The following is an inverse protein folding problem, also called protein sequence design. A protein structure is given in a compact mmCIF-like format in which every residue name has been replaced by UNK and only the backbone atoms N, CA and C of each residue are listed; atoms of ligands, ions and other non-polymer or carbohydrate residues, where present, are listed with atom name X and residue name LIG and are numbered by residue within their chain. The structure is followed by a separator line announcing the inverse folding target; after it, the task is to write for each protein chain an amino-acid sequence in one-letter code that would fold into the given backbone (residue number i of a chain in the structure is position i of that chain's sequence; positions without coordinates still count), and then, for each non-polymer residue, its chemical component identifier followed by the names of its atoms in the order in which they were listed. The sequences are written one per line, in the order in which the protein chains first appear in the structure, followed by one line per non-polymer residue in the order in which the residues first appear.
data_IF_034263750340
#
_entry.id   IF_034263750340
#
_cell.length_a   1.000
_cell.length_b   1.000
_cell.length_c   1.000
_cell.angle_alpha   90.00
_cell.angle_beta   90.00
_cell.angle_gamma   90.00
#
_symmetry.space_group_name_H-M   'P 1'
#
loop_
_entity.id
_entity.type
_entity.pdbx_description
1 polymer ?
#
# COMPACT_ATOMS: atom_id res chain seq x y z
N UNK A 1 9.75 48.21 28.73
CA UNK A 1 9.06 47.67 27.34
C UNK A 1 7.83 46.62 28.48
N UNK A 2 6.37 46.00 27.78
CA UNK A 2 5.43 45.63 28.24
C UNK A 2 5.87 44.39 27.90
N UNK A 3 5.54 43.01 28.78
CA UNK A 3 6.21 41.72 28.59
C UNK A 3 4.67 41.13 27.49
N UNK A 4 3.51 41.83 27.69
CA UNK A 4 2.63 41.52 26.30
C UNK A 4 2.91 41.88 25.39
N UNK A 5 3.69 42.73 24.90
CA UNK A 5 4.25 42.46 23.44
C UNK A 5 5.39 41.87 23.03
N UNK A 6 6.39 41.40 23.72
CA UNK A 6 7.34 40.45 23.96
C UNK A 6 6.54 38.89 23.55
N UNK A 7 5.44 38.50 24.47
CA UNK A 7 4.68 37.32 23.94
C UNK A 7 3.72 37.40 22.47
N UNK A 8 3.21 38.84 22.32
CA UNK A 8 2.33 38.72 20.85
C UNK A 8 3.37 38.88 19.60
N UNK A 9 4.76 39.30 19.81
CA UNK A 9 5.77 39.22 19.01
C UNK A 9 5.87 37.48 18.25
N UNK A 10 6.05 36.80 19.81
CA UNK A 10 6.49 35.73 19.80
C UNK A 10 5.59 34.74 19.23
N UNK A 11 4.53 34.71 18.84
CA UNK A 11 3.43 33.98 18.71
C UNK A 11 3.24 34.34 16.89
N UNK A 12 3.49 35.67 16.62
CA UNK A 12 2.86 35.98 15.42
C UNK A 12 4.10 35.26 14.92
N UNK A 13 5.92 35.46 15.33
CA UNK A 13 7.13 34.37 13.92
C UNK A 13 6.93 32.60 14.09
N UNK A 14 6.46 32.35 15.26
CA UNK A 14 5.70 30.68 14.96
C UNK A 14 4.53 30.41 14.11
N UNK A 15 3.42 31.69 14.13
CA UNK A 15 2.84 31.18 12.96
C UNK A 15 3.14 31.39 11.30
N UNK A 16 3.99 32.41 11.66
CA UNK A 16 4.62 32.83 10.23
C UNK A 16 5.39 31.45 9.82
N UNK A 17 6.32 30.84 10.91
CA UNK A 17 7.39 30.00 10.48
C UNK A 17 6.55 28.75 10.18
N UNK A 18 5.66 28.40 10.73
CA UNK A 18 4.70 27.15 10.58
C UNK A 18 3.88 27.08 9.45
N UNK A 19 3.50 28.42 8.38
CA UNK A 19 2.92 28.54 7.23
C UNK A 19 4.26 28.02 6.43
N UNK A 20 5.41 28.81 6.40
CA UNK A 20 5.93 28.46 5.38
C UNK A 20 6.77 27.01 5.39
N UNK A 21 6.80 26.82 6.59
CA UNK A 21 6.84 25.04 6.54
C UNK A 21 6.07 24.53 5.82
N UNK A 22 4.76 24.48 6.21
CA UNK A 22 3.70 23.90 5.12
C UNK A 22 3.73 24.26 4.02
N UNK A 23 3.94 25.46 3.37
CA UNK A 23 3.69 25.60 2.18
C UNK A 23 4.90 24.95 1.27
N UNK A 24 6.50 24.47 1.90
CA UNK A 24 7.77 23.83 1.28
C UNK A 24 7.30 22.19 1.11
N UNK A 25 6.91 21.63 2.72
CA UNK A 25 6.16 20.61 2.39
C UNK A 25 5.42 20.19 1.19
N UNK A 26 4.22 21.18 1.22
CA UNK A 26 3.52 20.82 -0.10
C UNK A 26 4.28 20.82 -1.49
N UNK A 27 5.53 21.85 -2.09
CA UNK A 27 6.22 21.43 -2.55
C UNK A 27 6.73 20.52 -2.61
N UNK A 28 7.06 20.00 -1.89
CA UNK A 28 8.69 18.93 -1.60
C UNK A 28 6.86 17.48 -2.34
N UNK A 29 5.92 17.60 -1.61
CA UNK A 29 5.02 16.34 -2.32
C UNK A 29 4.64 16.55 -3.11
N UNK A 30 4.46 17.71 -3.90
CA UNK A 30 4.10 17.64 -5.52
C UNK A 30 4.93 17.11 -6.30
N UNK A 31 6.34 17.74 -5.73
CA UNK A 31 7.97 17.27 -6.52
C UNK A 31 7.72 15.99 -6.84
N UNK A 32 7.94 15.34 -5.59
CA UNK A 32 7.95 13.76 -5.25
C UNK A 32 6.60 12.74 -6.12
N UNK A 33 5.54 13.28 -5.97
CA UNK A 33 4.35 13.48 -7.16
C UNK A 33 4.50 13.33 -8.28
N UNK A 34 5.08 14.17 -8.40
CA UNK A 34 5.07 14.26 -10.27
C UNK A 34 6.28 13.35 -10.98
N UNK A 35 7.31 13.05 -9.86
CA UNK A 35 8.63 12.61 -10.26
C UNK A 35 8.36 11.11 -10.42
N UNK A 36 7.47 10.21 -9.44
CA UNK A 36 6.46 9.35 -9.58
C UNK A 36 6.03 8.84 -10.38
N UNK A 37 5.15 9.59 -10.94
CA UNK A 37 4.36 9.80 -12.40
C UNK A 37 5.56 9.37 -13.53
N UNK A 38 6.21 10.23 -13.54
CA UNK A 38 7.10 10.23 -14.66
C UNK A 38 7.74 9.09 -14.69
N UNK A 39 8.23 8.38 -13.43
CA UNK A 39 8.67 7.00 -13.11
C UNK A 39 7.98 5.90 -13.74
N UNK A 40 6.35 5.95 -13.38
CA UNK A 40 5.71 5.08 -14.36
C UNK A 40 5.28 5.47 -15.66
N UNK A 41 5.53 6.40 -15.97
CA UNK A 41 5.33 6.77 -17.70
C UNK A 41 6.13 6.58 -18.37
N UNK A 42 7.79 6.64 -18.00
CA UNK A 42 8.62 6.18 -18.57
C UNK A 42 8.69 4.17 -18.32
N UNK A 43 8.33 4.04 -17.14
CA UNK A 43 8.93 2.72 -17.32
C UNK A 43 7.44 1.83 -18.07
N UNK A 44 6.15 2.19 -18.38
CA UNK A 44 5.54 1.66 -18.97
C UNK A 44 5.93 1.95 -20.83
N UNK A 45 6.38 3.04 -20.85
CA UNK A 45 6.36 3.64 -22.18
C UNK A 45 7.99 2.33 -22.85
N UNK A 46 8.65 2.50 -22.21
CA UNK A 46 10.11 1.70 -22.00
C UNK A 46 10.06 0.06 -22.03
N UNK A 47 8.68 -0.34 -21.31
CA UNK A 47 8.50 -1.43 -22.05
C UNK A 47 7.16 -1.87 -23.15
N UNK A 48 6.69 -1.25 -23.17
CA UNK A 48 6.29 -0.84 -24.57
C UNK A 48 7.33 -0.96 -25.79
N UNK A 49 8.62 -0.24 -25.50
CA UNK A 49 8.74 0.05 -26.70
C UNK A 49 10.08 -1.33 -27.05
N UNK A 50 10.56 -1.99 -25.48
CA UNK A 50 11.33 -2.48 -25.76
C UNK A 50 10.72 -3.77 -26.21
N UNK A 51 9.35 -4.12 -26.23
CA UNK A 51 8.55 -5.48 -26.56
C UNK A 51 8.33 -5.06 -27.71
N UNK A 52 8.24 -3.99 -28.37
CA UNK A 52 8.06 -4.07 -30.07
C UNK A 52 9.49 -3.89 -30.86
N UNK A 53 10.87 -3.92 -30.16
CA UNK A 53 12.13 -4.04 -31.00
C UNK A 53 12.29 -5.52 -30.78
N UNK A 54 11.44 -6.13 -29.78
CA UNK A 54 11.78 -7.87 -29.56
C UNK A 54 11.05 -8.46 -30.87
N UNK A 55 9.95 -8.21 -30.95
CA UNK A 55 8.89 -8.51 -32.49
C UNK A 55 9.34 -8.11 -33.69
N UNK A 56 9.89 -6.69 -33.40
CA UNK A 56 11.19 -6.87 -34.95
C UNK A 56 12.29 -7.69 -35.27
N UNK A 57 12.90 -8.01 -33.72
CA UNK A 57 13.75 -8.83 -33.64
C UNK A 57 13.41 -10.33 -34.23
N UNK A 58 12.35 -10.59 -33.56
CA UNK A 58 11.43 -12.01 -33.90
C UNK A 58 11.26 -12.45 -35.37
N UNK A 59 10.61 -11.32 -36.21
CA UNK A 59 10.44 -10.90 -37.18
C UNK A 59 10.96 -11.38 -38.43
N UNK A 60 12.70 -10.69 -38.10
CA UNK A 60 13.51 -11.01 -38.81
C UNK A 60 14.37 -12.18 -38.76
N UNK A 61 14.64 -13.01 -37.76
CA UNK A 61 15.23 -14.47 -37.61
C UNK A 61 14.24 -15.88 -38.11
N UNK A 62 14.84 -16.50 -37.79
CA UNK A 62 13.54 -17.98 -38.56
C UNK A 62 13.09 -18.35 -37.31
N UNK A 63 12.13 -19.50 -37.56
CA UNK A 63 11.38 -19.95 -36.68
C UNK A 63 12.13 -20.71 -35.34
N UNK A 64 12.61 -20.53 -34.41
CA UNK A 64 12.92 -21.10 -33.44
C UNK A 64 14.21 -20.64 -33.07
N UNK A 65 14.96 -19.86 -33.75
CA UNK A 65 16.07 -18.96 -33.32
C UNK A 65 16.05 -17.73 -32.63
N UNK A 66 15.17 -17.33 -32.26
CA UNK A 66 14.54 -16.45 -31.50
C UNK A 66 15.06 -16.04 -29.98
N UNK A 67 15.02 -17.76 -29.25
CA UNK A 67 15.43 -18.05 -28.31
C UNK A 67 16.58 -18.03 -27.69
N UNK A 68 17.34 -18.83 -28.49
CA UNK A 68 18.94 -18.78 -28.67
C UNK A 68 19.59 -17.25 -29.10
N UNK A 69 18.94 -16.49 -29.88
CA UNK A 69 19.48 -15.27 -29.79
C UNK A 69 19.20 -14.25 -28.71
N UNK A 70 18.21 -13.92 -28.02
CA UNK A 70 17.82 -13.09 -27.09
C UNK A 70 19.03 -13.95 -26.02
N UNK A 71 19.36 -15.19 -25.70
CA UNK A 71 20.38 -15.38 -24.71
C UNK A 71 21.67 -15.55 -24.49
N UNK A 72 22.18 -14.84 -26.11
CA UNK A 72 22.97 -14.61 -26.79
C UNK A 72 23.23 -13.26 -26.44
N UNK A 73 22.40 -12.73 -26.77
CA UNK A 73 22.89 -10.68 -26.71
C UNK A 73 21.89 -10.53 -25.70
N UNK A 74 20.63 -10.84 -25.16
CA UNK A 74 20.32 -10.20 -24.14
C UNK A 74 20.46 -10.76 -22.47
N UNK A 75 21.74 -11.52 -22.26
CA UNK A 75 21.43 -12.65 -20.97
C UNK A 75 20.63 -12.06 -19.46
N UNK A 76 20.68 -10.63 -19.66
CA UNK A 76 20.21 -10.38 -18.60
C UNK A 76 18.62 -9.86 -18.60
N UNK A 77 18.02 -10.31 -19.33
CA UNK A 77 16.58 -10.16 -19.61
C UNK A 77 15.76 -11.42 -19.72
N UNK A 78 15.25 -12.07 -18.73
CA UNK A 78 14.58 -13.06 -19.00
C UNK A 78 13.57 -13.46 -19.65
N UNK A 79 13.51 -14.73 -20.31
CA UNK A 79 12.60 -14.91 -21.34
C UNK A 79 11.12 -14.68 -21.25
N UNK A 80 10.79 -14.95 -19.90
CA UNK A 80 9.27 -14.57 -19.31
C UNK A 80 9.11 -12.86 -19.22
N UNK A 81 10.02 -12.06 -19.21
CA UNK A 81 9.74 -10.72 -18.69
C UNK A 81 9.61 -10.30 -20.64
N UNK A 82 11.09 -11.08 -21.28
CA UNK A 82 10.48 -10.44 -22.64
C UNK A 82 9.14 -10.86 -23.45
N UNK A 83 8.71 -11.60 -23.07
CA UNK A 83 7.18 -12.40 -23.97
C UNK A 83 6.13 -11.56 -23.33
N UNK A 84 6.78 -10.59 -22.16
CA UNK A 84 5.42 -10.53 -21.44
C UNK A 84 5.94 -9.11 -22.03
N UNK A 85 6.79 -8.19 -22.74
CA UNK A 85 6.86 -7.22 -22.84
C UNK A 85 6.10 -7.13 -24.52
N UNK A 86 6.41 -8.26 -24.92
CA UNK A 86 5.88 -8.75 -26.48
C UNK A 86 4.72 -8.61 -26.23
N UNK A 87 3.98 -9.27 -25.91
CA UNK A 87 2.44 -9.32 -25.16
C UNK A 87 1.85 -8.05 -25.47
N UNK A 88 2.71 -7.40 -24.42
CA UNK A 88 1.86 -6.20 -24.19
C UNK A 88 2.14 -5.13 -24.86
N UNK A 89 3.19 -5.31 -25.72
CA UNK A 89 3.27 -3.72 -27.22
C UNK A 89 2.05 -4.48 -28.43
N UNK A 90 1.78 -5.69 -28.64
CA UNK A 90 0.69 -6.10 -29.50
C UNK A 90 -0.53 -6.02 -28.72
N UNK A 91 -0.75 -5.92 -27.38
CA UNK A 91 -2.67 -5.59 -27.01
C UNK A 91 -2.31 -4.27 -26.74
N UNK A 92 -1.28 -3.89 -26.48
CA UNK A 92 -1.55 -2.04 -26.74
C UNK A 92 -1.54 -1.05 -27.87
N UNK A 93 -0.58 -1.72 -29.02
CA UNK A 93 -0.91 -1.07 -30.32
C UNK A 93 -2.29 -1.97 -31.29
N UNK A 94 -2.87 -2.98 -30.73
CA UNK A 94 -4.33 -3.09 -30.80
C UNK A 94 -5.17 -2.55 -30.54
N UNK A 95 -4.83 -1.97 -29.10
CA UNK A 95 -5.95 -0.83 -28.62
C UNK A 95 -6.55 0.62 -28.65
N UNK A 96 -5.29 1.26 -29.30
CA UNK A 96 -4.68 2.71 -29.54
C UNK A 96 -3.86 2.81 -30.87
N UNK A 97 -4.92 3.19 -31.63
CA UNK A 97 -4.44 3.81 -32.74
C UNK A 97 -3.29 4.40 -32.95
N UNK A 98 -3.02 5.77 -32.14
CA UNK A 98 -1.93 6.53 -31.87
C UNK A 98 -0.81 6.14 -31.74
N UNK A 99 -0.99 4.73 -30.98
CA UNK A 99 0.16 3.61 -30.69
C UNK A 99 0.43 2.65 -32.20
N UNK A 100 -0.29 2.13 -32.61
CA UNK A 100 0.24 1.44 -33.99
C UNK A 100 0.50 2.42 -34.69
N UNK A 101 -0.19 3.25 -35.27
CA UNK A 101 0.63 4.59 -35.76
C UNK A 101 2.22 4.90 -36.18
N UNK A 102 2.69 5.01 -34.85
CA UNK A 102 4.14 5.01 -34.22
C UNK A 102 4.85 4.04 -34.46
N UNK A 103 4.20 2.56 -33.94
CA UNK A 103 4.95 1.49 -34.58
C UNK A 103 5.01 1.12 -35.89
N UNK A 104 4.15 1.68 -36.89
CA UNK A 104 4.63 1.25 -38.72
C UNK A 104 5.49 2.54 -39.26
N UNK A 105 5.31 3.92 -38.90
CA UNK A 105 6.03 5.02 -39.63
C UNK A 105 6.88 5.31 -38.41
N UNK A 106 7.27 5.43 -37.69
CA UNK A 106 8.48 5.85 -36.76
C UNK A 106 9.68 5.05 -36.46
N UNK A 107 9.17 3.82 -35.68
CA UNK A 107 10.12 3.45 -35.12
C UNK A 107 11.12 2.26 -36.35
N UNK A 108 11.24 2.56 -37.54
CA UNK A 108 11.83 2.19 -38.63
C UNK A 108 13.08 3.10 -38.88
N UNK A 109 13.62 3.83 -38.18
CA UNK A 109 15.34 4.11 -37.99
C UNK A 109 16.23 2.99 -38.40
N UNK A 110 17.13 3.44 -39.07
CA UNK A 110 17.90 2.10 -39.07
C UNK A 110 19.03 2.11 -38.17
N UNK A 111 19.24 2.88 -37.10
CA UNK A 111 20.17 2.76 -36.12
C UNK A 111 19.49 2.45 -34.84
N UNK A 112 18.31 2.48 -34.47
CA UNK A 112 17.11 2.19 -33.47
C UNK A 112 17.30 3.11 -32.66
N UNK A 113 17.73 4.49 -32.98
CA UNK A 113 17.53 5.85 -32.01
C UNK A 113 16.13 6.33 -32.59
N UNK A 114 15.30 6.43 -31.33
CA UNK A 114 13.96 7.36 -31.44
C UNK A 114 14.55 8.84 -30.92
N UNK A 115 13.96 9.74 -32.14
CA UNK A 115 14.16 11.30 -31.86
C UNK A 115 13.38 11.48 -30.51
N UNK A 116 13.94 12.38 -30.00
CA UNK A 116 13.41 13.01 -28.38
C UNK A 116 11.77 13.03 -28.49
N UNK A 117 11.38 13.62 -29.49
CA UNK A 117 9.87 14.43 -29.75
C UNK A 117 9.42 12.93 -30.09
N UNK A 118 9.51 12.05 -30.32
CA UNK A 118 8.57 10.82 -30.85
C UNK A 118 8.65 9.83 -30.09
N UNK A 119 9.71 9.65 -29.15
CA UNK A 119 10.06 9.21 -27.76
C UNK A 119 9.22 9.25 -26.91
N UNK A 120 9.30 11.06 -26.58
CA UNK A 120 8.23 11.36 -25.52
C UNK A 120 6.62 11.15 -26.33
N UNK A 121 6.24 11.04 -27.39
CA UNK A 121 5.02 11.00 -27.61
C UNK A 121 4.57 9.51 -27.68
N UNK A 122 5.78 8.63 -27.89
CA UNK A 122 5.16 7.35 -27.42
C UNK A 122 4.92 6.69 -25.91
N UNK A 123 5.62 7.74 -25.36
CA UNK A 123 5.42 7.37 -23.90
C UNK A 123 4.24 8.32 -23.06
N UNK A 124 3.83 9.27 -23.89
CA UNK A 124 2.48 9.82 -23.09
C UNK A 124 1.38 9.07 -23.72
N UNK A 125 1.38 8.65 -24.86
CA UNK A 125 0.56 7.62 -25.41
C UNK A 125 0.45 6.46 -24.70
N UNK A 126 1.62 5.75 -24.18
CA UNK A 126 1.89 4.52 -23.86
C UNK A 126 0.63 4.91 -22.31
N UNK A 127 0.95 5.97 -21.74
CA UNK A 127 0.57 6.14 -20.41
C UNK A 127 -0.66 6.74 -20.47
N UNK A 128 -1.08 7.64 -21.06
CA UNK A 128 -2.76 7.86 -21.87
C UNK A 128 -3.37 6.31 -21.66
N UNK A 129 -2.68 5.14 -22.67
CA UNK A 129 -3.40 4.33 -22.38
C UNK A 129 -3.48 3.40 -21.65
N UNK A 130 -2.38 3.29 -20.54
CA UNK A 130 -2.54 2.66 -19.17
C UNK A 130 -3.38 3.68 -18.30
N UNK A 131 -4.05 4.56 -18.33
CA UNK A 131 -4.63 5.27 -17.41
C UNK A 131 -4.34 5.37 -16.19
N UNK A 132 -2.93 5.44 -15.82
CA UNK A 132 -2.40 5.19 -13.90
C UNK A 132 -2.46 3.90 -13.70
N UNK A 133 -2.79 3.11 -14.66
CA UNK A 133 -2.72 1.47 -14.18
C UNK A 133 -0.93 1.51 -13.78
N UNK A 134 -0.81 0.73 -13.08
CA UNK A 134 0.49 -0.18 -12.91
C UNK A 134 1.02 -1.10 -14.06
N UNK A 135 1.92 -1.21 -14.11
CA UNK A 135 2.35 -2.56 -15.43
C UNK A 135 1.53 -3.45 -15.59
N UNK A 136 2.01 -4.32 -14.11
CA UNK A 136 1.04 -5.84 -13.38
C UNK A 136 -0.21 -5.20 -13.57
N UNK A 137 -0.86 -4.27 -13.65
CA UNK A 137 -2.19 -4.29 -13.61
C UNK A 137 -2.48 -4.04 -14.99
N UNK A 138 -1.97 -3.45 -15.79
CA UNK A 138 -1.73 -3.62 -17.28
C UNK A 138 -1.68 -5.24 -18.06
N UNK A 139 -0.87 -5.75 -17.60
CA UNK A 139 -0.47 -7.30 -18.17
C UNK A 139 -1.66 -7.93 -17.66
N UNK A 140 -2.46 -7.48 -16.21
CA UNK A 140 -3.76 -8.61 -16.56
C UNK A 140 -5.12 -7.77 -17.17
N UNK A 141 -5.23 -6.73 -16.93
CA UNK A 141 -6.51 -6.27 -17.98
C UNK A 141 -6.34 -6.43 -19.99
N UNK A 142 -5.06 -6.85 -20.20
CA UNK A 142 -4.34 -7.33 -21.39
C UNK A 142 -4.77 -8.92 -21.94
N UNK A 143 -4.53 -9.47 -20.42
CA UNK A 143 -4.34 -10.91 -20.79
C UNK A 143 -3.25 -11.71 -20.75
N UNK A 144 -2.53 -10.92 -20.86
CA UNK A 144 -1.07 -11.06 -20.45
C UNK A 144 -0.40 -12.03 -19.32
N UNK A 145 -0.86 -11.68 -18.30
CA UNK A 145 -0.50 -12.47 -16.68
C UNK A 145 -2.12 -12.82 -16.46
N UNK A 146 -2.56 -14.20 -16.16
CA UNK A 146 -3.92 -14.37 -15.43
C UNK A 146 -4.46 -13.78 -14.15
N UNK A 147 -5.72 -13.51 -14.37
CA UNK A 147 -5.40 -12.83 -12.59
C UNK A 147 -5.90 -13.68 -11.71
N UNK A 148 -5.21 -13.28 -10.40
CA UNK A 148 -5.39 -14.16 -9.49
C UNK A 148 -6.85 -14.31 -8.91
N UNK A 149 -6.48 -15.68 -9.05
CA UNK A 149 -7.63 -16.86 -7.96
C UNK A 149 -7.88 -16.16 -7.30
N UNK A 150 -9.27 -15.45 -7.02
CA UNK A 150 -10.22 -14.96 -5.83
C UNK A 150 -9.69 -16.12 -4.93
N UNK A 151 -8.82 -15.34 -3.73
CA UNK A 151 -8.32 -16.63 -2.20
C UNK A 151 -9.70 -16.83 -1.72
N UNK A 152 -9.99 -18.21 -1.93
CA UNK A 152 -11.12 -18.66 -1.64
C UNK A 152 -11.28 -18.62 -0.07
N UNK A 153 -12.03 -17.71 0.89
CA UNK A 153 -12.18 -17.54 2.13
C UNK A 153 -11.83 -18.76 2.75
N UNK A 154 -10.93 -19.38 3.76
CA UNK A 154 -10.46 -20.91 4.34
C UNK A 154 -10.92 -19.89 5.39
N UNK A 155 -11.75 -20.08 6.37
CA UNK A 155 -12.27 -19.85 7.85
C UNK A 155 -11.09 -20.15 8.78
N UNK A 156 -10.44 -19.42 9.65
CA UNK A 156 -9.41 -19.74 10.19
C UNK A 156 -9.67 -20.97 10.99
N UNK A 157 -8.16 -22.35 10.45
CA UNK A 157 -8.82 -23.17 11.77
C UNK A 157 -9.19 -23.03 13.27
N UNK A 158 -10.26 -23.33 13.42
CA UNK A 158 -9.95 -23.34 14.68
C UNK A 158 -8.81 -23.75 15.37
N UNK A 159 -9.09 -22.69 16.76
CA UNK A 159 -7.77 -22.91 17.81
C UNK A 159 -8.39 -24.42 18.52
N UNK A 160 -6.87 -25.03 18.51
CA UNK A 160 -6.82 -26.11 19.26
C UNK A 160 -7.50 -25.79 20.72
N UNK A 161 -7.85 -26.37 21.66
CA UNK A 161 -8.32 -26.24 23.42
C UNK A 161 -6.60 -25.77 23.91
N UNK A 162 -5.88 -25.95 23.51
CA UNK A 162 -5.02 -25.46 24.33
C UNK A 162 -4.53 -24.15 24.00
N UNK A 163 -4.89 -23.29 22.56
CA UNK A 163 -4.69 -22.23 21.90
C UNK A 163 -5.93 -21.77 22.43
N UNK A 164 -6.99 -22.44 22.82
CA UNK A 164 -7.88 -21.59 23.03
C UNK A 164 -7.86 -20.98 24.41
N UNK A 165 -7.49 -21.79 25.05
CA UNK A 165 -7.44 -21.59 27.22
C UNK A 165 -6.06 -20.27 26.74
N UNK A 166 -5.13 -20.58 26.09
CA UNK A 166 -4.06 -19.89 26.17
C UNK A 166 -4.28 -18.23 25.63
N UNK A 167 -5.54 -17.92 24.42
CA UNK A 167 -6.00 -17.22 23.80
C UNK A 167 -7.42 -16.41 25.18
N UNK A 168 -8.11 -17.40 25.61
CA UNK A 168 -8.37 -16.57 27.12
C UNK A 168 -8.20 -15.94 28.10
N UNK A 169 -6.57 -16.49 28.44
CA UNK A 169 -5.79 -16.13 29.68
C UNK A 169 -5.55 -14.87 29.10
N UNK A 170 -4.66 -14.97 27.79
CA UNK A 170 -3.99 -13.70 27.22
C UNK A 170 -5.19 -12.28 27.37
N UNK A 171 -6.17 -12.62 26.88
CA UNK A 171 -7.52 -11.84 27.00
C UNK A 171 -8.38 -11.10 28.61
N UNK A 172 -8.02 -12.17 29.42
CA UNK A 172 -7.68 -12.17 30.31
C UNK A 172 -6.70 -11.17 31.43
N UNK A 173 -5.60 -11.10 30.95
CA UNK A 173 -4.54 -10.48 31.27
C UNK A 173 -4.25 -8.83 30.48
N UNK A 174 -5.29 -8.99 29.70
CA UNK A 174 -5.29 -7.72 28.75
C UNK A 174 -6.43 -6.74 29.58
N UNK A 175 -7.65 -7.31 30.04
CA UNK A 175 -8.78 -6.91 30.79
C UNK A 175 -7.92 -6.50 32.15
N UNK A 176 -7.08 -7.10 32.60
CA UNK A 176 -6.55 -6.96 34.18
C UNK A 176 -5.68 -5.82 34.03
N UNK A 177 -4.95 -5.61 33.29
CA UNK A 177 -4.19 -4.50 32.84
C UNK A 177 -4.80 -3.45 32.79
N UNK A 178 -6.12 -3.24 31.61
CA UNK A 178 -6.37 -2.30 31.35
C UNK A 178 -7.43 -1.16 32.84
N UNK A 179 -7.64 -2.28 33.23
CA UNK A 179 -8.39 -1.93 34.99
C UNK A 179 -7.27 -1.86 35.71
N UNK A 180 -5.82 -2.16 35.74
CA UNK A 180 -5.25 -1.53 36.82
C UNK A 180 -4.51 0.07 36.20
N UNK A 181 -4.51 0.14 34.85
CA UNK A 181 -4.39 1.56 34.59
C UNK A 181 -5.16 2.69 34.58
N UNK A 182 -6.51 2.20 34.50
CA UNK A 182 -7.51 3.28 34.80
C UNK A 182 -7.89 2.91 36.55
N UNK A 183 -7.11 2.35 37.02
CA UNK A 183 -7.17 2.74 38.45
C UNK A 183 -5.88 3.35 38.36
N UNK A 184 -4.71 3.31 38.58
CA UNK A 184 -3.57 4.44 38.55
C UNK A 184 -4.35 5.60 38.39
N UNK A 185 -5.29 5.74 37.30
CA UNK A 185 -5.23 7.20 36.49
C UNK A 185 -6.69 7.81 37.44
N UNK A 186 -6.64 6.52 38.66
CA UNK A 186 -7.44 7.75 40.16
C UNK A 186 -7.06 7.91 41.68
N UNK A 187 -5.33 7.80 40.97
CA UNK A 187 -4.74 7.83 42.27
C UNK A 187 -5.10 9.53 42.85
N UNK A 188 -4.75 9.19 44.31
CA UNK A 188 -5.32 9.93 45.76
C UNK A 188 -5.20 11.75 45.17
N UNK A 189 -4.17 12.18 44.38
CA UNK A 189 -4.06 13.54 44.23
C UNK A 189 -4.76 14.14 43.55
N UNK A 190 -5.42 13.61 42.20
CA UNK A 190 -6.26 14.00 41.48
C UNK A 190 -7.23 13.98 42.06
N UNK A 191 -7.85 13.16 43.14
CA UNK A 191 -9.35 13.15 43.69
C UNK A 191 -10.12 14.22 44.11
N UNK A 192 -9.04 15.16 44.85
CA UNK A 192 -8.99 16.27 45.74
C UNK A 192 -9.57 17.39 44.95
N UNK A 193 -9.45 17.35 43.79
CA UNK A 193 -9.87 18.95 42.64
C UNK A 193 -11.10 18.49 41.89
N UNK A 194 -11.65 17.15 42.15
CA UNK A 194 -12.39 16.81 41.32
C UNK A 194 -13.86 17.34 41.71
N UNK A 195 -15.19 18.05 40.91
CA UNK A 195 -16.17 18.43 41.67
C UNK A 195 -17.43 16.94 42.37
N UNK A 196 -18.38 17.22 42.74
CA UNK A 196 -19.23 16.43 42.85
C UNK A 196 -19.61 15.48 42.48
N UNK A 197 -20.18 16.56 40.82
CA UNK A 197 -20.69 15.48 39.54
C UNK A 197 -19.41 14.46 39.17
N UNK A 198 -18.22 14.99 39.21
CA UNK A 198 -17.04 14.27 38.76
C UNK A 198 -16.75 12.99 39.32
N UNK A 199 -16.84 13.15 41.30
CA UNK A 199 -16.89 12.48 41.66
C UNK A 199 -17.56 10.93 41.56
N UNK A 200 -18.83 11.41 41.62
CA UNK A 200 -20.10 10.40 41.37
C UNK A 200 -20.00 9.46 40.36
N UNK A 201 -19.07 10.46 39.37
CA UNK A 201 -19.46 9.53 37.71
C UNK A 201 -17.89 8.74 37.89
N UNK A 202 -17.26 8.98 38.83
CA UNK A 202 -15.98 8.30 38.85
C UNK A 202 -16.27 7.08 39.59
N UNK A 203 -17.12 7.17 41.22
CA UNK A 203 -17.74 5.94 41.74
C UNK A 203 -18.84 5.23 40.74
N UNK A 204 -19.66 5.78 40.07
CA UNK A 204 -20.19 4.78 39.07
C UNK A 204 -19.40 4.18 38.24
N UNK A 205 -18.35 4.69 37.92
CA UNK A 205 -17.57 3.52 37.02
C UNK A 205 -16.81 2.19 37.88
N UNK A 206 -16.38 3.12 39.03
CA UNK A 206 -16.22 1.78 39.55
C UNK A 206 -16.84 0.83 40.52
N UNK A 207 -17.93 0.84 40.83
CA UNK A 207 -19.26 0.01 40.96
C UNK A 207 -19.50 -1.11 39.38
N UNK A 208 -20.13 -0.18 38.29
CA UNK A 208 -19.86 -1.19 36.90
C UNK A 208 -19.17 -2.21 37.13
N UNK A 209 -17.72 -1.73 37.53
CA UNK A 209 -16.56 -2.56 36.73
C UNK A 209 -16.36 -3.75 37.99
N UNK A 210 -16.86 -3.16 38.95
CA UNK A 210 -16.88 -4.28 40.36
C UNK A 210 -18.23 -5.23 39.93
N UNK A 211 -19.05 -4.77 39.35
CA UNK A 211 -20.19 -5.78 39.32
C UNK A 211 -19.30 -6.91 37.93
N UNK A 212 -18.81 -6.30 36.78
CA UNK A 212 -18.37 -7.07 36.10
C UNK A 212 -16.96 -8.01 36.23
N UNK A 213 -16.43 -7.75 37.40
CA UNK A 213 -15.28 -8.49 37.95
C UNK A 213 -16.31 -9.68 38.86
N UNK A 214 -17.60 -9.74 39.68
CA UNK A 214 -18.42 -10.52 40.10
C UNK A 214 -18.40 -11.28 38.96
N UNK A 215 -19.22 -10.83 37.93
CA UNK A 215 -19.61 -11.89 36.85
C UNK A 215 -18.81 -12.74 36.52
N UNK A 216 -17.80 -12.03 36.18
CA UNK A 216 -16.38 -13.12 35.74
C UNK A 216 -15.75 -14.37 36.60
N UNK A 217 -16.03 -13.75 37.88
CA UNK A 217 -15.47 -15.01 39.15
C UNK A 217 -16.35 -15.71 39.24
N UNK A 218 -17.79 -15.44 39.23
CA UNK A 218 -19.17 -16.50 39.04
C UNK A 218 -19.52 -17.50 37.97
N UNK A 219 -18.74 -16.80 37.01
CA UNK A 219 -18.90 -17.77 35.35
C UNK A 219 -17.62 -19.03 35.72
N UNK A 220 -16.43 -18.30 36.15
CA UNK A 220 -15.07 -19.42 36.63
C UNK A 220 -15.70 -20.18 37.17
N UNK A 221 -16.37 -19.97 38.67
CA UNK A 221 -16.64 -21.44 39.20
C UNK A 221 -17.79 -21.88 38.93
N UNK A 222 -18.67 -21.70 38.09
CA UNK A 222 -19.80 -22.59 37.41
C UNK A 222 -19.34 -23.24 36.13
N UNK A 223 -18.13 -22.75 35.65
CA UNK A 223 -17.76 -23.81 34.51
C UNK A 223 -17.57 -25.38 34.78
N UNK A 224 -18.08 -26.14 34.07
CA UNK A 224 -18.30 -27.42 34.64
C UNK A 224 -17.05 -27.82 34.73
N UNK A 225 -16.49 -28.63 35.78
CA UNK A 225 -15.25 -29.54 35.73
C UNK A 225 -15.43 -30.19 35.05
N UNK A 226 -15.22 -30.77 33.92
CA UNK A 226 -15.33 -31.67 32.10
C UNK A 226 -15.10 -32.73 33.32
N UNK A 227 -15.78 -33.35 33.33
CA UNK A 227 -15.54 -35.17 34.01
C UNK A 227 -14.63 -35.84 33.03
N UNK A 228 -13.30 -35.83 33.82
CA UNK A 228 -12.62 -36.79 33.36
C UNK A 228 -12.91 -38.21 33.30
N UNK A 229 -13.83 -39.13 32.86
CA UNK A 229 -14.13 -40.33 32.88
C UNK A 229 -13.58 -40.57 31.54
N UNK A 230 -12.63 -41.83 31.98
CA UNK A 230 -12.04 -42.64 30.77
C UNK A 230 -12.06 -42.26 29.83
#
# INVERSE_FOLDING_TARGET
MSKTAVIKSRAASLEITASTDLKQSREHVLHCHNACLRAAQDHVGYAFLAGFELQRVKAALNHGEFTKWRETNLADLPERTAQRYMAFSSALASKSATVADFATETLLLTDGSLNERDRKAILEAAHEAADGKTLTELYRDLGVIRQPKEKQYHPPKPLSPEEELEARREQSRDLINQITERMELVSDEQLLDLDRAELKATHQIVVEFSQQIRALLKASKESPKKKARK
#
